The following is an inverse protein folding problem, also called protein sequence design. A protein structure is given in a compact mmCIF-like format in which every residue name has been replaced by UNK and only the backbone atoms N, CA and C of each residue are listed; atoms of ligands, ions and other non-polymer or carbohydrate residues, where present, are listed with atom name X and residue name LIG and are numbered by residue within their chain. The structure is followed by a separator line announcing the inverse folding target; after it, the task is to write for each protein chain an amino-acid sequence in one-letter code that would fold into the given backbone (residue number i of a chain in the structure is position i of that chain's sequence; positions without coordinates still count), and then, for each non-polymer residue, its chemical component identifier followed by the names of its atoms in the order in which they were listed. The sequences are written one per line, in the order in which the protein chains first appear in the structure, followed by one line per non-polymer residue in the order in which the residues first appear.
data_IF_340941779841
#
_entry.id   IF_340941779841
#
_cell.length_a   1.000
_cell.length_b   1.000
_cell.length_c   1.000
_cell.angle_alpha   90.00
_cell.angle_beta   90.00
_cell.angle_gamma   90.00
#
_symmetry.space_group_name_H-M   'P 1'
#
loop_
_entity.id
_entity.type
_entity.pdbx_description
1 polymer ?
#
# COMPACT_ATOMS: atom_id res chain seq x y z
N UNK A 1 50.39 -19.77 -12.55
CA UNK A 1 50.52 -18.95 -11.24
C UNK A 1 48.46 -18.41 -10.93
N UNK A 2 47.88 -19.01 -9.82
CA UNK A 2 46.58 -19.09 -9.84
C UNK A 2 46.50 -18.07 -8.59
N UNK A 3 45.80 -17.43 -8.99
CA UNK A 3 45.66 -15.99 -8.18
C UNK A 3 43.90 -16.11 -7.56
N UNK A 4 43.93 -16.74 -6.45
CA UNK A 4 42.31 -16.91 -6.23
C UNK A 4 41.67 -15.56 -5.57
N UNK A 5 40.45 -15.82 -6.00
CA UNK A 5 39.70 -14.12 -5.44
C UNK A 5 38.93 -14.52 -4.71
N UNK A 6 39.15 -14.23 -3.16
CA UNK A 6 38.05 -14.40 -1.64
C UNK A 6 37.07 -13.36 -2.14
N UNK A 7 35.64 -13.78 -2.13
CA UNK A 7 34.41 -12.73 -2.46
C UNK A 7 34.08 -12.59 -0.99
N UNK A 8 34.24 -11.81 -0.42
CA UNK A 8 33.52 -11.67 1.36
C UNK A 8 32.40 -11.56 1.13
N UNK A 9 31.96 -12.63 2.16
CA UNK A 9 30.44 -12.93 2.71
C UNK A 9 30.16 -11.41 3.28
N UNK A 10 29.03 -10.85 2.60
CA UNK A 10 28.32 -9.40 3.36
C UNK A 10 27.17 -10.39 4.26
N UNK A 11 27.42 -10.37 5.75
CA UNK A 11 26.61 -10.88 6.71
C UNK A 11 25.38 -9.94 6.40
N UNK A 12 24.32 -10.19 6.27
CA UNK A 12 22.87 -9.78 6.61
C UNK A 12 22.37 -10.12 7.85
N UNK A 13 22.64 -8.56 8.65
CA UNK A 13 21.72 -8.73 10.05
C UNK A 13 20.20 -8.90 10.18
N UNK A 14 20.15 -9.96 10.10
CA UNK A 14 18.58 -9.96 10.52
C UNK A 14 18.44 -9.32 11.77
N UNK A 15 17.12 -7.61 11.74
CA UNK A 15 16.89 -6.74 12.98
C UNK A 15 15.58 -7.87 13.49
N UNK A 16 15.55 -8.97 13.95
CA UNK A 16 14.63 -9.24 15.14
C UNK A 16 13.87 -8.46 15.66
N UNK A 17 12.93 -7.52 14.98
CA UNK A 17 11.72 -7.11 16.06
C UNK A 17 11.13 -7.97 16.93
N UNK A 18 11.32 -8.30 17.95
CA UNK A 18 10.77 -8.99 19.01
C UNK A 18 9.58 -8.01 19.53
N UNK A 19 8.27 -8.21 19.25
CA UNK A 19 7.27 -7.76 19.54
C UNK A 19 6.53 -8.53 20.85
N UNK A 20 7.44 -8.39 22.05
CA UNK A 20 7.00 -8.91 23.02
C UNK A 20 5.29 -8.29 23.76
N UNK A 21 4.87 -9.59 23.83
CA UNK A 21 3.44 -9.93 24.80
C UNK A 21 3.66 -9.10 26.23
N UNK A 22 3.02 -7.77 26.28
CA UNK A 22 2.92 -7.62 27.89
C UNK A 22 1.51 -7.55 27.95
N UNK A 23 0.98 -8.52 28.42
CA UNK A 23 -0.51 -8.74 29.20
C UNK A 23 0.12 -8.07 30.28
N UNK A 24 -0.85 -7.19 30.50
CA UNK A 24 -0.85 -6.24 32.07
C UNK A 24 -2.36 -6.01 32.13
N UNK A 25 -3.28 -6.41 32.86
CA UNK A 25 -4.16 -6.15 33.47
C UNK A 25 -4.61 -4.67 34.14
N UNK A 26 -5.46 -3.66 33.78
CA UNK A 26 -6.51 -3.19 34.33
C UNK A 26 -7.50 -3.37 34.80
N UNK A 27 -8.36 -4.02 36.00
CA UNK A 27 -9.03 -3.80 36.66
C UNK A 27 -9.26 -2.37 37.67
N UNK A 28 -10.78 -2.46 37.35
CA UNK A 28 -11.53 -1.17 38.16
C UNK A 28 -10.83 0.18 38.14
N UNK A 29 -11.67 0.60 37.89
CA UNK A 29 -12.52 1.86 38.91
C UNK A 29 -14.04 2.60 38.39
N UNK A 30 -15.14 2.08 38.79
CA UNK A 30 -16.21 2.46 38.43
C UNK A 30 -16.60 3.86 39.07
N UNK A 31 -17.64 4.49 39.21
CA UNK A 31 -18.46 5.39 39.34
C UNK A 31 -18.06 7.07 38.98
N UNK A 32 -18.90 8.18 38.33
CA UNK A 32 -20.08 8.31 38.67
C UNK A 32 -20.32 9.86 38.28
N UNK A 33 -21.24 9.76 36.94
CA UNK A 33 -22.31 11.03 37.39
C UNK A 33 -22.11 12.28 36.64
N UNK A 34 -22.96 12.51 35.59
CA UNK A 34 -23.93 13.66 35.46
C UNK A 34 -23.56 14.69 33.84
N UNK A 35 -24.44 14.69 33.64
CA UNK A 35 -24.86 15.83 32.73
C UNK A 35 -24.22 16.48 31.96
N UNK A 36 -24.49 16.49 30.64
CA UNK A 36 -23.75 17.16 29.44
C UNK A 36 -24.14 17.33 28.23
N UNK A 37 -25.44 17.11 27.52
CA UNK A 37 -25.60 17.26 26.17
C UNK A 37 -25.11 18.05 25.50
N UNK A 38 -24.02 17.64 24.61
CA UNK A 38 -23.51 18.10 23.09
C UNK A 38 -21.97 17.39 22.90
N UNK A 39 -22.19 16.91 22.25
CA UNK A 39 -20.87 16.82 21.14
C UNK A 39 -20.68 15.02 20.50
N UNK A 40 -21.97 15.05 19.76
CA UNK A 40 -22.40 13.67 19.21
C UNK A 40 -21.57 13.21 17.60
N UNK A 41 -20.83 14.42 17.59
CA UNK A 41 -20.27 14.96 15.93
C UNK A 41 -18.89 14.32 15.92
N UNK A 42 -17.80 14.40 17.18
CA UNK A 42 -16.73 14.80 17.15
C UNK A 42 -16.07 12.89 16.91
N UNK A 43 -17.10 12.08 17.98
CA UNK A 43 -16.35 10.64 17.74
C UNK A 43 -16.53 9.44 16.94
N UNK A 44 -17.53 10.16 15.79
CA UNK A 44 -18.16 9.41 14.69
C UNK A 44 -17.00 9.65 13.57
N UNK A 45 -16.15 10.89 13.47
CA UNK A 45 -15.40 11.28 12.56
C UNK A 45 -13.98 10.57 12.72
N UNK A 46 -13.35 10.54 14.10
CA UNK A 46 -12.60 9.48 14.71
C UNK A 46 -12.29 8.41 14.55
N UNK A 47 -13.45 7.88 15.00
CA UNK A 47 -13.58 6.25 15.32
C UNK A 47 -13.59 5.75 13.06
N UNK A 48 -14.29 6.57 12.48
CA UNK A 48 -13.92 6.19 10.78
C UNK A 48 -12.46 6.13 10.63
N UNK A 49 -11.74 7.65 10.52
CA UNK A 49 -10.37 7.90 10.92
C UNK A 49 -9.60 6.48 11.38
N UNK A 50 -9.81 6.05 12.13
CA UNK A 50 -9.00 4.59 13.07
C UNK A 50 -9.32 3.84 12.27
N UNK A 51 -10.49 3.41 11.66
CA UNK A 51 -10.92 1.75 11.11
C UNK A 51 -10.00 2.14 9.55
N UNK A 52 -10.30 3.04 9.32
CA UNK A 52 -9.59 3.22 7.59
C UNK A 52 -8.07 2.81 7.82
N UNK A 53 -7.50 3.22 9.08
CA UNK A 53 -6.25 3.18 8.81
C UNK A 53 -5.88 2.20 9.33
N UNK A 54 -6.76 1.13 9.91
CA UNK A 54 -6.54 -0.16 10.13
C UNK A 54 -6.94 -0.90 8.97
N UNK A 55 -7.95 -0.72 8.07
CA UNK A 55 -8.17 -1.78 6.83
C UNK A 55 -7.11 -1.84 6.11
N UNK A 56 -6.72 0.03 5.85
CA UNK A 56 -5.68 -0.27 5.04
C UNK A 56 -3.97 -0.99 5.47
N UNK A 57 -3.82 -0.60 6.69
CA UNK A 57 -2.61 -1.64 7.64
C UNK A 57 -3.01 -3.27 7.26
N UNK A 58 -3.77 -3.73 7.69
CA UNK A 58 -4.04 -5.06 7.27
C UNK A 58 -3.60 -5.51 5.90
N UNK A 59 -4.64 -4.32 4.92
CA UNK A 59 -4.15 -5.00 3.73
C UNK A 59 -2.65 -4.93 2.85
N UNK A 60 -2.25 -3.95 3.89
CA UNK A 60 -0.54 -4.24 3.49
C UNK A 60 0.06 -5.05 3.90
N UNK A 61 -0.40 -5.51 5.30
CA UNK A 61 0.13 -6.43 5.97
C UNK A 61 0.30 -7.70 4.78
N UNK A 62 -1.08 -7.86 4.34
CA UNK A 62 -1.21 -9.10 3.61
C UNK A 62 -1.07 -9.13 2.68
N UNK A 63 -0.48 -7.70 2.00
CA UNK A 63 0.38 -7.80 0.68
C UNK A 63 1.66 -8.05 0.60
N UNK A 64 2.29 -7.86 1.36
CA UNK A 64 3.45 -8.26 2.28
C UNK A 64 3.58 -9.66 2.54
N UNK A 65 3.01 -10.01 2.97
CA UNK A 65 3.03 -11.28 3.31
C UNK A 65 3.03 -12.10 1.80
N UNK A 66 2.31 -12.02 0.96
CA UNK A 66 2.17 -12.26 -0.70
C UNK A 66 3.21 -12.27 -1.41
N UNK A 67 4.02 -10.87 -1.35
CA UNK A 67 5.18 -10.95 -1.77
C UNK A 67 6.18 -11.45 -1.16
N UNK A 68 6.51 -11.74 0.37
CA UNK A 68 7.31 -12.61 0.83
C UNK A 68 6.78 -14.04 0.47
N UNK A 69 5.82 -14.57 0.28
CA UNK A 69 5.46 -15.64 -0.30
C UNK A 69 6.06 -16.29 -1.90
N UNK A 70 5.80 -15.07 -2.32
CA UNK A 70 5.94 -15.13 -4.31
C UNK A 70 7.90 -15.28 -4.01
N UNK A 71 8.22 -14.21 -3.48
CA UNK A 71 9.86 -14.46 -2.95
C UNK A 71 10.34 -15.66 -3.00
N UNK A 72 9.71 -16.11 -2.15
CA UNK A 72 10.68 -17.54 -1.51
C UNK A 72 10.17 -18.42 -2.69
N UNK A 73 9.44 -18.54 -3.53
CA UNK A 73 9.18 -19.34 -5.02
C UNK A 73 9.35 -19.22 -5.79
N UNK A 74 9.35 -18.10 -6.55
CA UNK A 74 9.77 -17.71 -8.26
C UNK A 74 11.26 -17.22 -7.42
N UNK A 75 12.02 -17.50 -8.91
CA UNK A 75 13.27 -17.44 -9.07
C UNK A 75 13.18 -15.81 -10.01
N UNK A 76 14.79 -15.50 -9.60
CA UNK A 76 15.08 -13.67 -10.49
C UNK A 76 14.19 -13.69 -12.14
N UNK A 77 14.26 -14.43 -12.67
CA UNK A 77 13.95 -14.31 -13.95
C UNK A 77 12.62 -14.06 -13.93
N UNK A 78 11.78 -15.21 -13.07
CA UNK A 78 10.02 -15.55 -12.92
C UNK A 78 10.02 -13.88 -12.75
N UNK A 79 10.71 -13.52 -11.47
CA UNK A 79 10.13 -12.38 -10.54
C UNK A 79 10.43 -11.13 -11.54
N UNK A 80 11.12 -10.98 -12.88
CA UNK A 80 11.65 -10.11 -13.32
C UNK A 80 10.33 -9.91 -14.51
N UNK A 81 10.10 -10.88 -14.95
CA UNK A 81 9.00 -11.23 -16.12
C UNK A 81 7.73 -10.91 -15.42
N UNK A 82 7.43 -11.14 -14.04
CA UNK A 82 6.20 -10.72 -13.41
C UNK A 82 6.15 -9.56 -13.31
N UNK A 83 7.40 -9.05 -12.65
CA UNK A 83 7.20 -7.26 -12.77
C UNK A 83 6.98 -6.35 -13.39
N UNK A 84 7.92 -7.09 -14.86
CA UNK A 84 7.34 -6.84 -16.09
C UNK A 84 5.67 -6.68 -16.67
N UNK A 85 5.32 -7.66 -16.39
CA UNK A 85 4.12 -8.23 -16.97
C UNK A 85 2.86 -7.04 -16.21
N UNK A 86 3.16 -6.92 -14.66
CA UNK A 86 2.19 -6.33 -13.85
C UNK A 86 2.65 -4.30 -14.19
N UNK A 87 3.67 -4.41 -14.20
CA UNK A 87 4.39 -3.15 -14.74
C UNK A 87 3.23 -2.49 -16.22
N UNK A 88 3.50 -3.18 -17.27
CA UNK A 88 2.71 -3.04 -18.16
C UNK A 88 1.54 -3.27 -17.79
N UNK A 89 0.44 -3.69 -17.14
CA UNK A 89 -0.80 -3.44 -16.95
C UNK A 89 -1.19 -2.21 -16.14
N UNK A 90 -0.11 -1.40 -15.69
CA UNK A 90 -0.64 0.05 -15.07
C UNK A 90 0.44 1.07 -15.72
N UNK A 91 1.18 0.27 -16.78
CA UNK A 91 1.55 1.61 -17.55
C UNK A 91 1.47 1.87 -19.01
N UNK A 92 1.68 2.33 -20.28
CA UNK A 92 2.34 2.42 -21.26
C UNK A 92 0.75 2.21 -22.25
N UNK A 93 1.23 1.49 -23.78
CA UNK A 93 0.28 1.49 -24.27
C UNK A 93 -1.08 0.21 -23.95
N UNK A 94 -0.82 -0.70 -23.36
CA UNK A 94 -1.34 -1.59 -22.57
C UNK A 94 -2.68 -1.05 -21.69
N UNK A 95 -1.62 -0.23 -20.96
CA UNK A 95 -2.68 0.56 -19.59
C UNK A 95 -3.97 1.63 -20.65
N UNK A 96 -3.62 2.02 -22.01
CA UNK A 96 -4.59 3.00 -22.57
C UNK A 96 -5.70 2.17 -23.39
N UNK A 97 -4.95 1.15 -23.76
CA UNK A 97 -5.69 -0.08 -24.47
C UNK A 97 -7.17 -0.14 -23.77
N UNK A 98 -6.61 -0.63 -22.10
CA UNK A 98 -7.99 -1.17 -21.39
C UNK A 98 -8.36 -0.17 -20.71
N UNK A 99 -8.17 1.34 -21.07
CA UNK A 99 -8.57 2.42 -19.84
C UNK A 99 -10.05 1.99 -19.39
N UNK A 100 -10.78 2.13 -20.13
CA UNK A 100 -11.96 1.56 -19.73
C UNK A 100 -12.38 0.79 -19.16
N UNK A 101 -12.06 -0.37 -19.38
CA UNK A 101 -11.87 -1.42 -18.36
C UNK A 101 -11.24 -1.38 -16.68
N UNK A 102 -10.55 -0.80 -16.59
CA UNK A 102 -9.60 -0.29 -15.66
C UNK A 102 -10.65 0.77 -14.85
N UNK A 103 -11.03 1.69 -15.45
CA UNK A 103 -12.21 2.95 -14.86
C UNK A 103 -13.01 2.33 -14.42
N UNK A 104 -14.30 0.73 -14.65
CA UNK A 104 -14.73 -0.01 -14.13
C UNK A 104 -14.88 -0.89 -13.16
N UNK A 105 -13.28 -0.93 -12.69
CA UNK A 105 -13.05 -2.17 -12.46
C UNK A 105 -13.14 -2.00 -10.19
N UNK A 106 -13.79 -2.85 -10.04
CA UNK A 106 -13.98 -3.37 -8.33
C UNK A 106 -13.59 -4.00 -7.54
N UNK A 107 -12.76 -3.78 -6.59
CA UNK A 107 -12.38 -4.53 -5.76
C UNK A 107 -12.96 -5.28 -5.38
N UNK A 108 -12.02 -6.61 -5.23
CA UNK A 108 -13.05 -7.92 -4.30
C UNK A 108 -12.78 -7.70 -2.93
N UNK A 109 -14.09 -6.75 -2.47
CA UNK A 109 -14.19 -6.63 -1.01
C UNK A 109 -15.60 -5.73 -0.81
N UNK A 110 -16.49 -6.05 -0.09
CA UNK A 110 -17.64 -5.64 0.38
C UNK A 110 -17.09 -3.87 1.35
N UNK A 111 -15.97 -3.82 1.69
CA UNK A 111 -15.87 -2.94 2.93
C UNK A 111 -15.96 -1.70 2.17
N UNK A 112 -16.81 -0.71 2.40
CA UNK A 112 -17.05 1.01 1.79
C UNK A 112 -15.51 1.67 1.75
N UNK A 113 -15.14 1.38 2.21
CA UNK A 113 -13.91 2.51 2.73
C UNK A 113 -12.77 1.83 1.79
N UNK A 114 -12.39 0.86 1.15
CA UNK A 114 -11.97 0.27 0.18
C UNK A 114 -12.53 0.40 -0.93
N UNK A 115 -13.98 0.33 -1.12
CA UNK A 115 -14.47 1.03 -2.18
C UNK A 115 -14.41 2.31 -2.63
N UNK A 116 -14.25 2.75 -1.50
CA UNK A 116 -14.02 4.52 -1.67
C UNK A 116 -12.83 4.70 -2.14
N UNK A 117 -11.76 4.19 -1.66
CA UNK A 117 -10.11 4.65 -2.30
C UNK A 117 -10.13 4.05 -3.24
N UNK A 118 -10.58 2.74 -3.61
CA UNK A 118 -10.56 2.25 -5.63
C UNK A 118 -11.19 3.61 -6.16
N UNK A 119 -12.37 4.08 -5.32
CA UNK A 119 -12.94 5.11 -6.55
C UNK A 119 -12.14 6.02 -6.55
N UNK A 120 -11.89 6.63 -5.50
CA UNK A 120 -10.36 7.87 -5.29
C UNK A 120 -9.50 7.70 -5.91
N UNK A 121 -8.96 6.76 -6.30
CA UNK A 121 -7.52 6.19 -7.38
C UNK A 121 -8.00 6.25 -8.70
N UNK A 122 -9.36 5.78 -8.74
CA UNK A 122 -9.47 6.14 -10.40
C UNK A 122 -9.49 7.63 -10.71
N UNK A 123 -10.17 8.45 -10.15
CA UNK A 123 -10.51 9.96 -10.10
C UNK A 123 -9.34 10.57 -9.94
N UNK A 124 -8.48 10.18 -9.49
CA UNK A 124 -6.88 10.26 -9.13
C UNK A 124 -5.82 10.26 -10.04
N UNK A 125 -6.08 9.28 -10.50
CA UNK A 125 -5.24 8.86 -12.62
C UNK A 125 -5.91 9.33 -13.51
N UNK A 126 -7.19 9.48 -13.67
CA UNK A 126 -8.39 10.03 -14.25
C UNK A 126 -7.63 12.05 -14.48
N UNK A 127 -8.01 12.39 -13.24
CA UNK A 127 -7.44 13.85 -13.37
C UNK A 127 -6.02 14.41 -13.66
N UNK A 128 -5.43 13.55 -12.67
CA UNK A 128 -3.56 14.19 -12.77
C UNK A 128 -3.52 14.51 -14.20
N UNK A 129 -3.29 14.20 -15.09
CA UNK A 129 -3.12 14.88 -16.18
C UNK A 129 -3.72 16.30 -16.68
N UNK A 130 -4.92 16.62 -15.96
CA UNK A 130 -5.40 17.59 -16.15
C UNK A 130 -5.47 18.98 -15.44
N UNK A 131 -5.46 18.71 -13.93
CA UNK A 131 -5.78 19.86 -12.93
C UNK A 131 -4.80 19.76 -11.30
N UNK A 132 -4.37 18.57 -11.31
CA UNK A 132 -3.28 18.60 -10.35
C UNK A 132 -3.85 18.88 -8.91
N UNK A 133 -5.08 18.31 -8.52
CA UNK A 133 -5.33 18.94 -7.42
C UNK A 133 -5.92 17.65 -6.53
N UNK A 134 -6.05 16.83 -7.43
CA UNK A 134 -6.97 15.88 -6.54
C UNK A 134 -5.61 14.78 -5.65
N UNK A 135 -5.74 14.30 -4.59
CA UNK A 135 -4.92 14.11 -3.68
C UNK A 135 -4.86 12.18 -3.75
N UNK A 136 -3.74 11.76 -4.09
CA UNK A 136 -3.15 10.45 -4.35
C UNK A 136 -3.97 9.50 -3.19
N UNK A 137 -4.94 8.55 -2.83
CA UNK A 137 -4.97 8.02 -1.98
C UNK A 137 -4.19 6.97 -1.10
N UNK A 138 -2.76 6.91 -2.03
CA UNK A 138 -1.80 6.32 -1.14
C UNK A 138 -0.74 7.50 -0.77
N UNK A 139 -0.85 8.81 -1.02
CA UNK A 139 0.40 9.63 -0.20
C UNK A 139 0.76 9.24 0.94
N UNK A 140 1.84 9.45 1.19
CA UNK A 140 2.63 8.90 2.63
C UNK A 140 3.01 8.23 2.84
N UNK A 141 2.49 6.76 2.32
CA UNK A 141 3.41 5.46 1.88
C UNK A 141 4.68 5.35 2.04
N UNK A 142 5.03 4.18 2.21
CA UNK A 142 6.60 4.17 2.13
C UNK A 142 7.02 3.49 0.90
N UNK A 143 8.17 3.36 0.56
CA UNK A 143 8.51 3.06 -0.90
C UNK A 143 8.66 1.65 -0.59
N UNK A 144 8.56 0.59 0.21
CA UNK A 144 8.36 -0.41 0.40
C UNK A 144 6.52 -1.13 0.38
N UNK A 145 5.72 -0.31 1.34
CA UNK A 145 4.34 -0.24 1.04
C UNK A 145 3.71 -0.13 -0.06
N UNK A 146 4.21 0.78 -1.02
CA UNK A 146 4.13 1.52 -2.58
C UNK A 146 4.36 0.16 -3.25
N UNK A 147 5.43 -0.94 -3.33
CA UNK A 147 5.72 -1.58 -3.98
C UNK A 147 5.43 -2.77 -3.90
N UNK A 148 4.54 -3.32 -2.50
CA UNK A 148 3.82 -4.34 -2.36
C UNK A 148 2.71 -4.05 -2.62
N UNK A 149 1.87 -2.38 -3.12
CA UNK A 149 0.68 -2.26 -3.31
C UNK A 149 0.83 -2.35 -5.34
N UNK A 150 1.96 -2.23 -6.12
CA UNK A 150 2.42 -2.04 -7.44
C UNK A 150 2.34 -3.74 -7.86
N UNK A 151 2.69 -4.36 -6.86
CA UNK A 151 3.28 -5.82 -7.42
C UNK A 151 2.26 -7.04 -6.89
N UNK A 152 1.00 -6.70 -6.18
CA UNK A 152 0.19 -7.44 -5.86
C UNK A 152 -0.79 -7.68 -6.66
N UNK A 153 -0.79 -8.84 -7.39
CA UNK A 153 -1.63 -9.60 -8.50
C UNK A 153 -2.92 -10.05 -7.89
N UNK A 154 -3.46 -10.09 -6.51
CA UNK A 154 -4.37 -10.88 -5.99
C UNK A 154 -5.93 -10.30 -6.26
N UNK A 155 -5.37 -9.33 -6.73
CA UNK A 155 -7.19 -8.16 -7.26
C UNK A 155 -7.84 -7.90 -5.77
N UNK A 156 -6.94 -8.03 -5.14
CA UNK A 156 -6.89 -7.13 -3.61
C UNK A 156 -7.32 -4.91 -4.09
N UNK A 157 -6.18 -5.05 -5.05
CA UNK A 157 -6.19 -3.38 -5.25
C UNK A 157 -6.78 -3.72 -7.43
N UNK A 158 -7.39 -2.64 -7.52
CA UNK A 158 -7.85 -2.34 -9.10
C UNK A 158 -6.70 -1.76 -9.45
N UNK A 159 -6.37 -2.72 -10.99
CA UNK A 159 -5.62 -1.21 -12.03
C UNK A 159 -5.09 -0.12 -12.01
N UNK A 160 -5.92 0.88 -11.62
CA UNK A 160 -5.96 2.34 -11.21
C UNK A 160 -5.29 1.80 -10.18
N UNK A 161 -5.69 1.60 -8.36
CA UNK A 161 -5.09 1.64 -7.26
C UNK A 161 -3.79 1.43 -7.70
N UNK A 162 -2.88 0.03 -8.19
CA UNK A 162 -1.39 0.19 -8.40
C UNK A 162 -1.21 0.72 -9.20
N UNK A 163 -1.95 1.85 -10.22
CA UNK A 163 -1.33 2.61 -10.91
C UNK A 163 -0.98 4.08 -10.06
N UNK A 164 -1.96 4.31 -9.19
CA UNK A 164 -1.96 5.82 -8.36
C UNK A 164 -0.67 5.36 -6.84
N UNK A 165 -0.49 4.37 -6.60
CA UNK A 165 0.67 3.80 -6.08
C UNK A 165 1.93 4.01 -6.77
N UNK A 166 1.87 3.19 -7.75
CA UNK A 166 2.94 3.48 -8.92
C UNK A 166 3.71 5.21 -8.86
N UNK A 167 2.29 5.98 -9.48
CA UNK A 167 2.62 7.39 -9.62
C UNK A 167 3.19 8.00 -8.08
N UNK A 168 2.80 7.89 -7.22
CA UNK A 168 2.96 8.26 -5.85
C UNK A 168 4.75 7.68 -5.58
N UNK A 169 5.09 6.64 -5.84
CA UNK A 169 6.03 5.85 -5.84
C UNK A 169 7.28 6.82 -7.03
N UNK A 170 6.76 6.84 -8.02
CA UNK A 170 7.32 7.85 -9.24
C UNK A 170 8.21 9.09 -8.68
N UNK A 171 6.66 9.86 -8.03
CA UNK A 171 6.60 11.41 -7.36
C UNK A 171 7.69 11.38 -6.01
N UNK A 172 8.19 10.45 -5.15
CA UNK A 172 8.89 10.48 -4.33
C UNK A 172 10.46 9.79 -4.98
N UNK A 173 10.70 9.60 -6.04
CA UNK A 173 11.67 9.31 -6.62
C UNK A 173 12.13 10.52 -7.46
N UNK A 174 11.80 11.53 -8.06
CA UNK A 174 11.61 12.37 -8.50
C UNK A 174 12.56 13.46 -7.60
N UNK A 175 11.62 13.44 -6.52
CA UNK A 175 11.50 14.48 -5.11
C UNK A 175 13.25 13.91 -3.75
N UNK A 176 13.36 12.85 -4.41
CA UNK A 176 14.43 12.05 -3.80
C UNK A 176 15.99 12.81 -4.93
N UNK A 177 16.22 12.72 -6.42
CA UNK A 177 16.94 13.21 -6.91
C UNK A 177 17.02 14.59 -7.08
N UNK A 178 15.74 15.64 -7.14
CA UNK A 178 16.16 17.25 -6.79
C UNK A 178 17.16 17.09 -5.32
N UNK A 179 17.33 16.16 -4.82
CA UNK A 179 17.94 16.98 -3.20
C UNK A 179 19.29 16.42 -3.53
N UNK A 180 19.53 15.27 -4.28
CA UNK A 180 20.89 14.79 -4.80
C UNK A 180 21.64 15.22 -5.64
#
# INVERSE_FOLDING_TARGET
ILGSFMIGAVSYSSVQASFGSKTEEISRVNEQTSAGTENLNADATQTSSKQTISNLARQLAASASRAEARDKTLNRSELADKAKNLLGQISGDSYQANKKIHDSEVPKTSDPELLARAKQATEFVNRSSNTGNEKNPFSGLSRAQLSDIINDDSSIYTVNERRAAWMESSKQEEAWREKV
#
